data_IF_210161732854
#
_entry.id   IF_210161732854
#
_cell.length_a   1.000
_cell.length_b   1.000
_cell.length_c   1.000
_cell.angle_alpha   90.00
_cell.angle_beta   90.00
_cell.angle_gamma   90.00
#
_symmetry.space_group_name_H-M   'P 1'
#
loop_
_entity.id
_entity.type
_entity.pdbx_description
1 polymer ?
#
# COMPACT_ATOMS: atom_id res chain seq x y z
N UNK A 1 15.80 9.86 21.90
CA UNK A 1 14.45 10.18 22.74
C UNK A 1 13.85 9.23 22.15
N UNK A 2 12.69 8.62 23.23
CA UNK A 2 11.96 7.57 23.21
C UNK A 2 11.05 8.40 22.06
N UNK A 3 9.98 7.63 21.34
CA UNK A 3 8.82 7.65 20.90
C UNK A 3 7.74 7.67 22.25
N UNK A 4 6.96 8.98 22.22
CA UNK A 4 6.08 9.26 23.52
C UNK A 4 5.00 8.44 23.79
N UNK A 5 4.61 7.88 24.76
CA UNK A 5 3.87 7.31 24.97
C UNK A 5 2.27 7.42 24.13
N UNK A 6 2.04 8.68 23.83
CA UNK A 6 1.21 9.34 23.21
C UNK A 6 0.97 8.73 21.35
N UNK A 7 2.38 8.87 21.23
CA UNK A 7 2.57 8.40 19.35
C UNK A 7 2.43 6.74 19.34
N UNK A 8 2.90 5.93 20.64
CA UNK A 8 2.57 4.70 20.79
C UNK A 8 1.24 4.11 20.56
N UNK A 9 0.49 4.84 21.16
CA UNK A 9 -1.11 4.85 21.40
C UNK A 9 -1.48 5.32 20.06
N UNK A 10 -1.34 5.88 19.70
CA UNK A 10 -2.07 6.68 18.75
C UNK A 10 -1.66 5.23 17.45
N UNK A 11 -0.73 5.19 17.72
CA UNK A 11 -0.43 4.15 15.83
C UNK A 11 -1.02 2.74 16.34
N UNK A 12 -1.07 2.17 17.88
CA UNK A 12 -2.02 1.10 18.61
C UNK A 12 -3.50 1.03 18.28
N UNK A 13 -4.36 2.30 18.71
CA UNK A 13 -5.37 2.66 17.97
C UNK A 13 -5.69 2.20 16.32
N UNK A 14 -4.85 3.21 15.00
CA UNK A 14 -4.54 2.52 13.61
C UNK A 14 -5.12 1.41 13.56
N UNK A 15 -3.88 0.13 14.34
CA UNK A 15 -3.50 -1.02 13.92
C UNK A 15 -5.21 -1.43 14.25
N UNK A 16 -5.75 -1.04 15.37
CA UNK A 16 -7.19 -1.68 15.61
C UNK A 16 -8.34 -1.48 14.85
N UNK A 17 -8.28 -0.20 14.26
CA UNK A 17 -9.39 0.37 13.03
C UNK A 17 -9.27 -0.41 12.02
N UNK A 18 -7.85 -0.55 11.60
CA UNK A 18 -7.25 -0.60 10.21
C UNK A 18 -7.97 -1.94 10.11
N UNK A 19 -7.69 -2.81 11.11
CA UNK A 19 -7.38 -4.24 10.89
C UNK A 19 -9.36 -4.73 11.17
N UNK A 20 -9.61 -3.45 11.66
CA UNK A 20 -11.51 -4.04 11.59
C UNK A 20 -11.87 -3.53 10.03
N UNK A 21 -11.70 -2.61 10.03
CA UNK A 21 -11.72 -2.00 8.24
C UNK A 21 -11.40 -2.90 7.20
N UNK A 22 -10.68 -3.44 7.01
CA UNK A 22 -9.87 -4.67 6.40
C UNK A 22 -10.93 -6.12 6.55
N UNK A 23 -11.22 -6.10 8.00
CA UNK A 23 -12.17 -7.43 8.01
C UNK A 23 -13.43 -7.17 8.12
N UNK A 24 -13.96 -5.98 7.66
CA UNK A 24 -15.67 -5.62 6.94
C UNK A 24 -15.71 -5.62 5.90
N UNK A 25 -14.33 -5.27 5.11
CA UNK A 25 -14.66 -5.25 3.81
C UNK A 25 -14.31 -5.65 2.70
N UNK A 26 -13.38 -6.75 3.31
CA UNK A 26 -12.63 -8.34 2.55
C UNK A 26 -12.45 -9.26 3.40
N UNK A 27 -13.31 -9.43 4.36
CA UNK A 27 -13.79 -10.39 4.96
C UNK A 27 -12.48 -11.05 5.96
N UNK A 28 -11.48 -10.61 5.78
CA UNK A 28 -9.88 -11.24 6.11
C UNK A 28 -9.35 -10.85 7.43
N UNK A 29 -8.99 -11.40 8.91
CA UNK A 29 -8.25 -10.73 9.88
C UNK A 29 -7.06 -10.66 9.53
N UNK A 30 -6.29 -10.01 9.45
CA UNK A 30 -5.03 -9.58 9.74
C UNK A 30 -4.36 -9.87 10.74
N UNK A 31 -3.21 -10.00 11.53
CA UNK A 31 -1.91 -10.34 11.99
C UNK A 31 -0.66 -9.60 11.62
N UNK A 32 -0.21 -8.77 11.52
CA UNK A 32 0.91 -8.03 11.06
C UNK A 32 1.47 -7.74 12.36
N UNK A 33 2.89 -7.97 13.21
CA UNK A 33 3.55 -7.05 13.99
C UNK A 33 3.77 -5.82 13.77
N UNK A 34 3.68 -5.27 14.24
CA UNK A 34 3.56 -3.28 14.13
C UNK A 34 5.28 -2.92 14.67
N UNK A 35 6.07 -2.48 14.04
CA UNK A 35 7.38 -1.99 14.19
C UNK A 35 7.33 -0.25 14.48
N UNK A 36 7.41 0.20 15.27
CA UNK A 36 7.23 1.71 14.96
C UNK A 36 8.48 2.39 15.55
N UNK A 37 9.00 3.37 14.23
CA UNK A 37 10.04 4.10 13.78
C UNK A 37 10.23 5.44 14.32
N UNK A 38 10.75 5.89 15.02
CA UNK A 38 10.58 7.22 15.79
C UNK A 38 11.13 8.22 14.95
N UNK A 39 11.68 7.92 13.70
CA UNK A 39 11.90 8.62 12.24
C UNK A 39 12.80 8.14 11.45
N UNK A 40 13.46 8.37 10.05
CA UNK A 40 14.01 8.22 9.45
C UNK A 40 15.38 7.58 9.34
N UNK A 41 16.33 8.17 10.66
CA UNK A 41 16.88 6.80 11.28
C UNK A 41 16.70 5.86 11.46
N UNK A 42 15.97 5.64 12.15
CA UNK A 42 15.30 4.04 12.82
C UNK A 42 14.78 3.39 11.98
N UNK A 43 14.16 3.87 10.60
CA UNK A 43 13.82 3.21 9.78
C UNK A 43 14.78 2.77 8.71
N UNK A 44 15.29 3.15 8.19
CA UNK A 44 16.66 3.32 7.47
C UNK A 44 17.74 1.66 7.98
N UNK A 45 17.86 1.70 9.87
CA UNK A 45 18.52 0.48 10.04
C UNK A 45 17.45 -0.66 9.83
N UNK A 46 16.00 0.02 10.32
CA UNK A 46 15.38 -1.46 10.01
C UNK A 46 15.19 -1.94 8.64
N UNK A 47 15.31 -1.41 7.48
CA UNK A 47 15.19 -1.78 6.03
C UNK A 47 16.93 -2.46 6.05
N UNK A 48 17.30 -1.82 6.35
CA UNK A 48 19.10 -2.08 6.16
C UNK A 48 19.23 -3.42 7.05
N UNK A 49 18.95 -4.15 8.24
CA UNK A 49 18.98 -4.97 8.77
C UNK A 49 18.28 -6.29 8.07
N UNK A 50 17.53 -5.64 7.33
CA UNK A 50 16.23 -7.31 6.40
C UNK A 50 16.94 -7.36 5.32
N UNK A 51 18.04 -6.50 4.91
CA UNK A 51 18.97 -6.94 3.50
C UNK A 51 18.02 -7.38 2.59
N UNK A 52 17.11 -5.87 2.29
CA UNK A 52 16.00 -6.15 1.23
C UNK A 52 16.64 -5.44 -0.07
N UNK A 53 17.13 -5.50 -0.95
CA UNK A 53 17.64 -5.00 -2.05
C UNK A 53 16.43 -4.17 -2.56
N UNK A 54 15.37 -4.64 -2.81
CA UNK A 54 14.22 -3.94 -3.34
C UNK A 54 13.79 -2.41 -2.44
N UNK A 55 14.01 -2.96 -1.16
CA UNK A 55 13.84 -1.68 -0.28
C UNK A 55 15.20 -0.18 0.00
N UNK A 56 16.44 -0.84 -0.59
CA UNK A 56 17.79 0.05 -0.21
C UNK A 56 17.37 1.08 -1.42
N UNK A 57 16.06 0.92 -2.37
CA UNK A 57 16.07 2.35 -3.67
C UNK A 57 15.38 3.22 -3.17
N UNK A 58 14.72 2.57 -1.79
CA UNK A 58 13.43 3.13 -0.84
C UNK A 58 14.12 4.88 -0.16
N UNK A 59 14.97 4.43 0.54
CA UNK A 59 15.29 4.98 1.81
C UNK A 59 15.87 6.59 0.97
N UNK A 60 16.12 6.25 -0.18
CA UNK A 60 16.10 7.76 -1.02
C UNK A 60 15.49 8.85 -1.03
N UNK A 61 14.34 8.34 -0.79
CA UNK A 61 12.81 8.83 -0.55
C UNK A 61 12.87 9.13 0.75
N UNK A 62 12.76 10.88 0.56
CA UNK A 62 12.56 10.91 2.36
C UNK A 62 11.19 10.82 2.56
N UNK A 63 9.93 10.98 1.81
CA UNK A 63 8.82 11.02 2.05
C UNK A 63 8.25 9.56 2.20
N UNK A 64 9.43 8.43 2.30
CA UNK A 64 8.91 7.24 2.80
C UNK A 64 8.48 7.02 4.56
N UNK A 65 7.50 6.40 4.60
CA UNK A 65 6.61 6.27 5.71
C UNK A 65 6.67 5.02 6.67
N UNK A 66 6.38 4.02 5.55
CA UNK A 66 6.32 2.50 5.77
C UNK A 66 6.60 1.53 4.74
N UNK A 67 6.79 0.27 5.48
CA UNK A 67 6.91 -0.59 4.65
C UNK A 67 6.36 -2.08 5.01
N UNK A 68 5.91 -2.69 4.16
CA UNK A 68 5.52 -4.21 4.48
C UNK A 68 6.42 -5.43 4.21
N UNK A 69 7.00 -6.00 4.96
CA UNK A 69 7.74 -7.26 4.76
C UNK A 69 6.89 -8.27 5.15
N UNK A 70 6.48 -9.10 4.28
CA UNK A 70 5.50 -10.04 4.35
C UNK A 70 6.60 -11.46 4.59
N UNK A 71 7.37 -11.72 4.63
CA UNK A 71 8.49 -12.45 5.21
C UNK A 71 8.59 -13.16 6.80
N UNK A 72 8.42 -11.51 7.47
CA UNK A 72 8.32 -11.73 8.64
C UNK A 72 7.01 -11.60 9.26
N UNK A 73 6.23 -11.05 8.67
CA UNK A 73 4.75 -10.60 8.62
C UNK A 73 4.71 -9.50 9.56
N UNK A 74 5.39 -8.02 9.12
CA UNK A 74 5.42 -7.58 9.83
C UNK A 74 5.29 -5.92 9.06
N UNK A 75 4.63 -5.06 9.56
CA UNK A 75 4.81 -3.47 9.13
C UNK A 75 6.13 -2.89 9.84
N UNK A 76 6.63 -1.73 9.11
CA UNK A 76 6.89 -0.82 9.54
C UNK A 76 6.81 0.65 9.73
N UNK A 77 6.85 1.68 10.50
CA UNK A 77 6.20 2.37 10.30
C UNK A 77 7.05 3.81 10.71
N UNK A 78 7.17 4.73 10.43
CA UNK A 78 7.73 6.14 11.17
C UNK A 78 6.46 6.83 11.47
N UNK A 79 6.22 6.90 13.04
CA UNK A 79 5.83 7.85 13.92
C UNK A 79 5.57 9.48 13.46
N UNK A 80 6.72 9.72 13.37
CA UNK A 80 6.87 10.96 13.36
C UNK A 80 6.38 12.07 11.82
N UNK A 81 5.77 10.97 10.77
CA UNK A 81 5.08 11.61 9.07
C UNK A 81 3.83 10.62 9.34
N UNK A 82 3.56 9.44 9.97
CA UNK A 82 2.40 8.90 9.26
C UNK A 82 1.39 9.25 9.42
N UNK A 83 0.22 8.93 9.19
CA UNK A 83 -0.83 9.15 9.10
C UNK A 83 -2.04 7.89 9.00
N UNK A 84 -3.01 7.52 9.60
CA UNK A 84 -4.04 6.60 9.20
C UNK A 84 -3.76 5.85 7.87
N UNK A 85 -4.11 6.88 6.79
CA UNK A 85 -3.61 6.08 5.35
C UNK A 85 -2.47 5.44 5.19
N UNK A 86 -1.43 6.10 5.37
CA UNK A 86 0.01 5.11 5.54
C UNK A 86 0.00 3.70 5.80
N UNK A 87 -0.85 3.70 7.49
CA UNK A 87 -0.80 2.51 7.91
C UNK A 87 -1.61 1.57 7.19
N UNK A 88 -2.53 2.16 6.46
CA UNK A 88 -4.03 0.99 6.11
C UNK A 88 -3.08 0.96 5.06
N UNK A 89 -2.60 1.65 4.03
CA UNK A 89 -1.95 1.26 3.00
C UNK A 89 -1.13 0.45 2.98
N UNK A 90 -0.44 0.31 4.15
CA UNK A 90 0.55 -0.47 4.41
C UNK A 90 0.18 -2.57 4.94
N UNK A 91 -1.12 -2.32 5.37
CA UNK A 91 -1.59 -3.16 5.72
C UNK A 91 -2.62 -3.93 4.78
N UNK A 92 -3.08 -3.13 3.48
CA UNK A 92 -3.54 -3.56 2.23
C UNK A 92 -2.76 -4.30 1.54
N UNK A 93 -1.14 -3.77 1.45
CA UNK A 93 -0.23 -4.94 0.51
C UNK A 93 -0.19 -5.91 1.47
N UNK A 94 0.20 -5.88 2.94
CA UNK A 94 -0.21 -7.39 3.55
C UNK A 94 -1.43 -8.60 3.03
N UNK A 95 -2.31 -8.03 2.65
CA UNK A 95 -3.38 -8.83 2.19
C UNK A 95 -3.31 -8.89 0.53
N UNK A 96 -2.79 -8.34 -0.18
CA UNK A 96 -3.06 -8.45 -1.99
C UNK A 96 -1.96 -10.02 -1.99
N UNK A 97 -2.22 -10.40 -3.35
CA UNK A 97 -1.65 -11.50 -3.49
C UNK A 97 -0.21 -11.53 -3.99
N UNK A 98 0.44 -11.88 -3.96
CA UNK A 98 1.81 -11.91 -4.00
C UNK A 98 1.86 -12.43 -5.95
N UNK A 99 1.48 -12.86 -6.35
CA UNK A 99 1.19 -13.28 -7.62
C UNK A 99 0.46 -11.75 -8.68
N UNK A 100 0.22 -11.25 -8.42
CA UNK A 100 -0.11 -9.94 -8.69
C UNK A 100 1.57 -9.10 -9.17
N UNK A 101 1.71 -8.55 -10.25
CA UNK A 101 2.68 -7.59 -10.98
C UNK A 101 2.91 -6.52 -9.60
N UNK A 102 4.00 -5.60 -9.40
CA UNK A 102 4.41 -5.10 -8.50
C UNK A 102 3.30 -3.59 -8.69
N UNK A 103 3.43 -3.15 -9.72
CA UNK A 103 2.07 -2.08 -10.15
C UNK A 103 0.58 -2.39 -9.94
N UNK A 104 0.06 -3.64 -10.17
CA UNK A 104 -1.46 -3.87 -9.86
C UNK A 104 -1.31 -3.61 -8.16
N UNK A 105 0.01 -4.36 -7.25
CA UNK A 105 -0.22 -4.45 -5.87
C UNK A 105 -0.49 -2.68 -5.69
N UNK A 106 0.42 -1.92 -6.11
CA UNK A 106 0.81 -0.49 -5.76
C UNK A 106 -0.64 0.25 -6.18
N UNK A 107 -1.35 -0.11 -7.03
CA UNK A 107 -2.72 0.56 -7.69
C UNK A 107 -3.81 -0.40 -6.87
N UNK A 108 -3.57 -1.35 -6.39
CA UNK A 108 -4.94 -1.97 -5.62
C UNK A 108 -4.89 -1.11 -4.06
N UNK A 109 -3.04 -1.11 -3.45
CA UNK A 109 -2.87 -0.58 -2.35
C UNK A 109 -3.25 1.01 -2.33
N UNK A 110 -3.39 1.36 -2.97
CA UNK A 110 -3.61 2.86 -3.23
C UNK A 110 -5.30 3.16 -3.37
N UNK A 111 -5.78 2.53 -4.40
CA UNK A 111 -6.91 2.43 -4.49
C UNK A 111 -7.86 2.18 -3.29
N UNK A 112 -7.58 1.24 -2.75
CA UNK A 112 -8.66 0.72 -1.23
C UNK A 112 -8.49 1.48 -0.35
N UNK A 113 -6.91 2.14 -0.48
CA UNK A 113 -6.60 3.24 0.84
C UNK A 113 -7.40 4.37 0.74
N UNK A 114 -7.59 5.03 -0.33
CA UNK A 114 -8.01 6.30 -0.60
C UNK A 114 -9.95 6.28 -0.38
N UNK A 115 -10.36 4.36 -1.00
CA UNK A 115 -11.58 4.84 -0.64
C UNK A 115 -12.20 4.40 0.33
N UNK A 116 -11.59 3.29 1.22
CA UNK A 116 -11.57 3.09 3.11
C UNK A 116 -11.11 4.26 3.63
N UNK A 117 -10.26 5.02 3.64
CA UNK A 117 -10.24 6.15 4.47
C UNK A 117 -11.61 7.29 3.85
N UNK A 118 -11.73 7.55 2.84
CA UNK A 118 -12.80 8.01 2.55
C UNK A 118 -14.14 8.03 3.42
N UNK A 119 -14.64 6.52 3.20
CA UNK A 119 -15.45 6.12 4.00
C UNK A 119 -15.87 5.75 5.51
N UNK A 120 -14.32 5.44 6.09
CA UNK A 120 -13.94 5.72 7.26
C UNK A 120 -13.92 7.31 8.17
N UNK A 121 -13.82 7.97 7.39
CA UNK A 121 -13.57 9.39 7.29
C UNK A 121 -12.59 9.87 7.95
N UNK A 122 -11.30 9.10 7.64
CA UNK A 122 -10.19 9.22 7.86
C UNK A 122 -9.55 10.70 7.14
N UNK A 123 -8.54 11.72 7.26
CA UNK A 123 -7.94 12.11 6.80
C UNK A 123 -7.02 11.33 5.30
N UNK A 124 -7.44 11.66 4.11
CA UNK A 124 -6.34 10.95 2.99
C UNK A 124 -5.20 11.52 3.21
N UNK A 125 -3.74 10.12 3.00
CA UNK A 125 -2.94 10.57 3.05
C UNK A 125 -2.33 11.35 2.01
N UNK A 126 -1.43 12.30 1.91
CA UNK A 126 -0.79 12.46 1.09
C UNK A 126 0.31 12.42 0.61
N UNK A 127 0.31 12.34 -1.21
CA UNK A 127 0.88 11.26 -2.45
C UNK A 127 0.89 12.04 -3.60
N UNK A 128 2.42 12.21 -3.87
CA UNK A 128 2.51 12.72 -5.29
C UNK A 128 1.42 12.79 -6.21
N UNK A 129 1.11 13.82 -7.13
CA UNK A 129 0.08 13.61 -8.60
C UNK A 129 -0.05 12.39 -9.53
N UNK A 130 1.31 11.75 -9.80
CA UNK A 130 1.92 10.79 -10.17
C UNK A 130 0.98 9.35 -10.31
N UNK A 131 0.83 9.33 -8.30
CA UNK A 131 0.23 8.00 -8.39
C UNK A 131 -1.37 8.02 -8.31
N UNK A 132 -2.13 9.17 -8.54
CA UNK A 132 -3.44 8.90 -9.58
C UNK A 132 -3.43 8.80 -10.34
N UNK A 133 -2.28 8.88 -11.98
CA UNK A 133 -2.49 9.17 -12.71
C UNK A 133 -1.98 7.09 -13.06
N UNK A 134 -1.23 7.06 -12.28
CA UNK A 134 -0.41 5.68 -12.90
C UNK A 134 -0.86 4.09 -12.11
N UNK A 135 -1.84 4.56 -10.70
CA UNK A 135 -2.12 3.52 -9.95
C UNK A 135 -3.76 3.95 -9.56
N UNK A 136 -3.98 4.82 -9.31
CA UNK A 136 -5.86 5.38 -8.49
C UNK A 136 -6.53 4.92 -9.92
N UNK A 137 -6.15 5.93 -11.10
CA UNK A 137 -7.16 5.62 -12.03
C UNK A 137 -7.24 4.75 -12.60
N UNK A 138 -6.18 3.62 -13.36
CA UNK A 138 -6.69 2.90 -13.97
C UNK A 138 -6.94 1.44 -12.83
N UNK A 139 -6.78 1.55 -11.83
CA UNK A 139 -7.87 0.52 -11.09
C UNK A 139 -9.18 1.06 -10.92
N UNK A 140 -9.40 2.32 -10.58
CA UNK A 140 -11.18 2.69 -10.67
C UNK A 140 -11.34 2.67 -12.36
N UNK A 141 -10.85 2.06 -13.51
CA UNK A 141 -11.32 1.98 -14.52
C UNK A 141 -11.39 0.72 -14.56
N UNK A 142 -10.78 -0.15 -14.12
CA UNK A 142 -10.88 -1.60 -13.55
C UNK A 142 -11.81 -2.23 -12.71
N UNK A 143 -11.88 -1.32 -11.46
CA UNK A 143 -13.69 -1.69 -10.76
C UNK A 143 -14.90 -1.01 -11.54
N UNK A 144 -14.69 -0.05 -12.41
CA UNK A 144 -15.79 -0.04 -12.94
C UNK A 144 -16.36 -0.63 -14.10
N UNK A 145 -15.29 -1.55 -14.80
CA UNK A 145 -15.96 -2.53 -15.74
C UNK A 145 -15.87 -3.94 -15.21
N UNK A 146 -15.06 -4.54 -13.96
CA UNK A 146 -15.54 -5.82 -13.24
C UNK A 146 -16.20 -5.96 -12.01
N UNK A 147 -16.43 -4.52 -11.62
CA UNK A 147 -16.89 -4.52 -10.46
C UNK A 147 -16.32 -4.80 -8.94
N UNK A 148 -16.69 -3.96 -7.64
CA UNK A 148 -16.27 -3.95 -6.77
C UNK A 148 -16.02 -5.75 -6.53
N UNK A 149 -16.83 -6.41 -6.13
CA UNK A 149 -16.68 -7.77 -5.36
C UNK A 149 -15.85 -8.61 -5.90
N UNK A 150 -15.58 -8.62 -7.83
CA UNK A 150 -14.79 -9.12 -8.15
C UNK A 150 -13.55 -8.42 -8.13
N UNK A 151 -13.32 -7.19 -8.13
CA UNK A 151 -12.26 -6.45 -8.01
C UNK A 151 -11.39 -6.73 -6.18
N UNK A 152 -12.25 -7.02 -5.21
CA UNK A 152 -11.88 -7.89 -4.02
C UNK A 152 -11.13 -8.85 -4.35
N UNK A 153 -11.89 -10.06 -4.92
CA UNK A 153 -11.28 -11.45 -5.23
C UNK A 153 -10.28 -11.56 -6.00
N UNK A 154 -10.17 -10.68 -6.88
CA UNK A 154 -8.22 -10.16 -7.97
C UNK A 154 -7.64 -9.70 -6.71
N UNK A 155 -7.92 -8.66 -5.98
CA UNK A 155 -7.07 -8.26 -4.95
C UNK A 155 -6.43 -9.23 -3.90
N UNK A 156 -7.11 -9.92 -3.55
CA UNK A 156 -6.74 -11.36 -2.90
C UNK A 156 -6.57 -12.36 -3.25
N UNK A 157 -6.11 -12.80 -5.08
CA UNK A 157 -5.88 -13.55 -5.80
C UNK A 157 -7.11 -14.87 -5.87
N UNK A 158 -7.78 -14.58 -5.64
CA UNK A 158 -9.27 -15.48 -5.66
C UNK A 158 -9.60 -16.02 -7.24
N UNK A 159 -9.16 -14.69 -8.01
CA UNK A 159 -9.81 -14.28 -8.81
C UNK A 159 -8.60 -14.16 -9.85
N UNK A 160 -9.12 -14.35 -11.07
CA UNK A 160 -7.65 -13.70 -12.56
C UNK A 160 -8.46 -13.37 -13.50
N UNK A 161 -7.52 -12.53 -14.02
CA UNK A 161 -8.22 -11.94 -15.14
C UNK A 161 -7.25 -12.09 -16.39
N UNK A 162 -7.71 -12.15 -17.73
CA UNK A 162 -7.03 -11.70 -19.10
C UNK A 162 -6.63 -9.83 -19.47
N UNK A 163 -5.66 -9.60 -19.20
CA UNK A 163 -5.24 -8.43 -18.84
C UNK A 163 -5.55 -7.78 -20.63
N UNK A 164 -5.38 -8.87 -21.59
CA UNK A 164 -5.53 -8.15 -23.41
C UNK A 164 -6.96 -7.92 -23.44
N UNK A 165 -8.29 -8.03 -22.57
CA UNK A 165 -9.16 -7.98 -22.61
C UNK A 165 -9.64 -6.84 -21.86
N UNK A 166 -8.77 -6.18 -21.50
CA UNK A 166 -9.00 -4.56 -20.51
C UNK A 166 -8.85 -3.37 -21.34
N UNK A 167 -9.13 -2.63 -20.68
CA UNK A 167 -9.26 -0.87 -21.93
C UNK A 167 -7.33 -0.68 -21.68
N UNK A 168 -6.85 -0.01 -22.30
CA UNK A 168 -5.65 0.18 -22.79
C UNK A 168 -5.02 0.81 -21.38
N UNK A 169 -5.25 1.58 -21.00
CA UNK A 169 -4.94 1.99 -19.95
C UNK A 169 -4.67 1.66 -18.32
N UNK A 170 -6.11 0.60 -18.24
CA UNK A 170 -5.75 -0.77 -17.65
C UNK A 170 -4.81 -1.71 -17.79
N UNK A 171 -4.42 -2.28 -18.79
CA UNK A 171 -3.62 -2.99 -19.37
C UNK A 171 -1.88 -2.47 -18.89
N UNK A 172 -1.93 -0.96 -18.60
CA UNK A 172 -0.62 -0.82 -18.18
C UNK A 172 -0.01 -1.11 -16.63
N UNK A 173 -1.39 -1.49 -16.09
CA UNK A 173 -1.10 -2.02 -14.59
C UNK A 173 -0.32 -3.42 -14.80
N UNK A 174 -0.10 -4.32 -15.70
CA UNK A 174 0.22 -5.47 -16.32
C UNK A 174 1.60 -5.74 -16.89
N UNK A 175 2.07 -4.46 -17.18
CA UNK A 175 3.24 -4.44 -18.06
C UNK A 175 4.09 -4.63 -17.28
N UNK A 176 5.14 -5.60 -17.94
CA UNK A 176 6.99 -5.29 -17.14
C UNK A 176 7.31 -3.72 -16.72
N UNK A 177 7.76 -4.36 -15.37
CA UNK A 177 8.19 -3.30 -14.56
C UNK A 177 8.98 -2.41 -14.92
N UNK A 178 10.03 -2.78 -15.61
CA UNK A 178 10.98 -1.56 -16.85
C UNK A 178 10.53 -0.70 -17.66
N UNK A 179 9.17 -1.06 -18.50
CA UNK A 179 8.10 -0.89 -19.28
C UNK A 179 7.61 0.81 -18.62
N UNK A 180 6.90 0.00 -17.62
CA UNK A 180 6.20 0.90 -16.12
C UNK A 180 6.89 1.68 -15.88
N UNK A 181 8.05 1.79 -15.16
CA UNK A 181 8.60 2.46 -14.57
C UNK A 181 9.47 3.86 -15.74
N UNK A 182 9.70 3.12 -16.75
CA UNK A 182 10.10 4.19 -18.01
C UNK A 182 8.85 5.37 -18.23
N UNK A 183 7.69 4.76 -18.71
CA UNK A 183 6.42 5.62 -18.10
C UNK A 183 6.55 6.27 -17.23
N UNK A 184 6.80 6.03 -15.72
CA UNK A 184 6.74 7.32 -14.67
C UNK A 184 7.81 8.28 -15.02
N UNK A 185 8.93 7.75 -15.43
CA UNK A 185 9.87 9.23 -15.50
C UNK A 185 9.45 10.14 -16.46
N UNK A 186 8.42 10.10 -17.30
CA UNK A 186 8.12 10.93 -17.97
C UNK A 186 6.64 11.96 -17.55
N UNK A 187 6.68 11.20 -16.11
CA UNK A 187 5.51 12.17 -15.43
C UNK A 187 6.12 12.32 -14.37
N UNK A 188 7.41 12.68 -13.53
CA UNK A 188 8.00 12.81 -12.79
C UNK A 188 8.61 14.42 -13.24
#
# INVERSE_FOLDING_TARGET
MSATSDEVNKILLWVEHANKIINDYFGIVTSFDVLICRGRWEMEVQVISRKSQSMFSMLNDTRFVGITDYRLGEIVIRCDIARFGHYLHELIHGIISNSHPHQLREGFAWYFTLKLTEESRYVRPSYPPWVDVLYVYPVNKLAEVVGNEFLKDLTLGKASLQAELLPRDVQDLFLPEEVFYAKKRYLE
#
